data_IF_525228076785
#
_entry.id   IF_525228076785
#
_cell.length_a   1.000
_cell.length_b   1.000
_cell.length_c   1.000
_cell.angle_alpha   90.00
_cell.angle_beta   90.00
_cell.angle_gamma   90.00
#
_symmetry.space_group_name_H-M   'P 1'
#
loop_
_entity.id
_entity.type
_entity.pdbx_description
1 polymer ?
#
# COMPACT_ATOMS: atom_id res chain seq x y z
N UNK A 1 28.15 -42.44 -36.65
CA UNK A 1 26.95 -41.10 -37.40
C UNK A 1 26.79 -40.42 -36.29
N UNK A 2 27.76 -39.51 -35.61
CA UNK A 2 27.90 -38.35 -34.93
C UNK A 2 28.26 -37.11 -34.99
N UNK A 3 28.86 -37.14 -36.40
CA UNK A 3 30.05 -36.65 -37.16
C UNK A 3 29.38 -35.37 -38.05
N UNK A 4 28.32 -35.88 -38.84
CA UNK A 4 27.42 -35.02 -39.58
C UNK A 4 26.36 -34.42 -38.72
N UNK A 5 25.69 -34.53 -38.05
CA UNK A 5 25.11 -33.53 -37.19
C UNK A 5 25.29 -32.33 -36.54
N UNK A 6 26.75 -32.36 -36.08
CA UNK A 6 27.52 -31.19 -35.76
C UNK A 6 27.77 -30.23 -37.41
N UNK A 7 27.75 -30.50 -38.45
CA UNK A 7 28.14 -30.09 -39.38
C UNK A 7 27.27 -29.08 -40.09
N UNK A 8 25.82 -29.62 -39.75
CA UNK A 8 24.59 -29.05 -40.56
C UNK A 8 24.09 -27.59 -39.59
N UNK A 9 24.76 -27.96 -38.05
CA UNK A 9 24.25 -26.43 -36.98
C UNK A 9 25.34 -25.14 -37.46
N UNK A 10 26.51 -25.86 -37.68
CA UNK A 10 27.60 -24.92 -38.10
C UNK A 10 27.43 -23.65 -39.44
N UNK A 11 26.18 -24.39 -40.74
CA UNK A 11 26.34 -24.36 -41.75
C UNK A 11 25.10 -23.09 -41.66
N UNK A 12 24.11 -23.19 -40.81
CA UNK A 12 22.81 -22.25 -41.13
C UNK A 12 23.39 -20.58 -40.32
N UNK A 13 24.90 -20.69 -39.87
CA UNK A 13 25.22 -19.40 -39.02
C UNK A 13 25.38 -17.69 -39.85
N UNK A 14 25.73 -18.16 -41.09
CA UNK A 14 25.69 -17.21 -42.14
C UNK A 14 25.10 -16.27 -42.75
N UNK A 15 24.11 -16.12 -42.22
CA UNK A 15 23.30 -14.90 -42.83
C UNK A 15 23.79 -13.39 -42.44
N UNK A 16 24.49 -13.00 -42.98
CA UNK A 16 25.57 -11.73 -42.88
C UNK A 16 24.09 -10.70 -42.51
N UNK A 17 24.21 -10.50 -41.33
CA UNK A 17 23.10 -9.36 -40.94
C UNK A 17 23.54 -8.00 -41.47
N UNK A 18 23.32 -7.48 -42.23
CA UNK A 18 23.92 -6.17 -42.50
C UNK A 18 23.28 -5.42 -41.49
N UNK A 19 24.60 -4.61 -41.13
CA UNK A 19 24.26 -3.99 -40.12
C UNK A 19 23.71 -2.43 -40.28
N UNK A 20 21.99 -2.55 -40.05
CA UNK A 20 21.59 -1.29 -39.47
C UNK A 20 22.11 0.22 -39.21
N UNK A 21 22.51 1.28 -39.40
CA UNK A 21 23.04 2.41 -38.75
C UNK A 21 22.55 2.11 -37.35
N UNK A 22 22.95 2.53 -36.31
CA UNK A 22 22.72 2.49 -35.14
C UNK A 22 21.82 3.40 -35.39
N UNK A 23 20.44 4.09 -34.79
CA UNK A 23 19.60 4.81 -34.11
C UNK A 23 20.42 5.89 -33.40
N UNK A 24 20.28 7.51 -33.94
CA UNK A 24 20.69 8.23 -33.02
C UNK A 24 20.61 7.86 -31.63
N UNK A 25 21.60 8.25 -30.30
CA UNK A 25 20.84 8.20 -29.36
C UNK A 25 19.95 8.94 -28.95
N UNK A 26 18.57 8.88 -27.92
CA UNK A 26 17.80 9.24 -27.84
C UNK A 26 18.42 10.54 -26.99
N UNK A 27 17.78 11.69 -27.56
CA UNK A 27 17.98 13.00 -27.01
C UNK A 27 17.91 12.93 -24.87
N UNK A 28 18.94 12.60 -24.68
CA UNK A 28 19.41 12.78 -22.98
C UNK A 28 17.54 14.01 -22.45
N UNK A 29 17.06 13.33 -21.64
CA UNK A 29 15.87 14.27 -21.13
C UNK A 29 16.58 15.20 -20.62
N UNK A 30 17.20 15.84 -20.26
CA UNK A 30 17.74 16.73 -20.09
C UNK A 30 18.08 18.51 -21.01
N UNK A 31 17.76 17.79 -22.39
CA UNK A 31 17.96 18.56 -23.62
C UNK A 31 17.12 18.88 -23.88
N UNK A 32 15.73 19.04 -23.36
CA UNK A 32 14.16 18.95 -24.31
C UNK A 32 14.29 20.83 -23.52
N UNK A 33 14.06 21.46 -24.58
CA UNK A 33 13.81 23.03 -24.56
C UNK A 33 12.48 23.04 -23.98
N UNK A 34 12.59 24.08 -22.95
CA UNK A 34 11.37 24.38 -21.51
C UNK A 34 10.88 25.34 -23.22
N UNK A 35 11.15 26.04 -23.58
CA UNK A 35 10.84 27.25 -24.74
C UNK A 35 9.48 26.43 -25.45
N UNK A 36 9.52 24.77 -25.59
CA UNK A 36 8.90 24.60 -26.88
C UNK A 36 6.83 23.90 -26.21
N UNK A 37 7.04 24.17 -24.98
CA UNK A 37 6.15 23.54 -24.08
C UNK A 37 5.07 24.76 -23.82
N UNK A 38 3.88 24.90 -24.60
CA UNK A 38 2.40 25.25 -24.54
C UNK A 38 2.29 26.18 -23.49
N UNK A 39 2.40 27.40 -23.09
CA UNK A 39 1.95 28.02 -22.09
C UNK A 39 0.87 27.43 -21.16
N UNK A 40 0.00 27.14 -21.45
CA UNK A 40 -1.11 25.87 -20.93
C UNK A 40 -0.24 24.87 -20.04
N UNK A 41 0.66 24.89 -19.71
CA UNK A 41 1.45 23.48 -19.52
C UNK A 41 2.18 24.13 -18.11
N UNK A 42 1.81 25.32 -17.84
CA UNK A 42 2.85 25.90 -16.55
C UNK A 42 1.23 25.96 -15.83
N UNK A 43 0.12 25.86 -15.90
CA UNK A 43 -0.74 25.73 -15.06
C UNK A 43 -0.59 24.94 -14.07
N UNK A 44 -0.53 25.18 -12.42
CA UNK A 44 0.05 24.11 -11.50
C UNK A 44 -0.47 22.77 -11.97
N UNK A 45 0.43 22.09 -12.06
CA UNK A 45 0.21 20.49 -12.29
C UNK A 45 -0.87 20.13 -10.48
N UNK A 46 -1.79 19.70 -11.61
CA UNK A 46 -2.89 19.10 -10.38
C UNK A 46 -2.25 17.87 -9.52
N UNK A 47 -1.86 17.92 -8.17
CA UNK A 47 -1.78 17.10 -7.52
C UNK A 47 -2.14 15.83 -8.06
N UNK A 48 -0.94 14.79 -8.40
CA UNK A 48 -1.53 13.68 -9.10
C UNK A 48 -2.30 12.99 -7.94
N UNK A 49 -3.00 12.50 -8.40
CA UNK A 49 -3.77 11.59 -8.06
C UNK A 49 -3.27 10.56 -7.48
N UNK A 50 -3.24 10.26 -6.02
CA UNK A 50 -2.13 9.12 -5.44
C UNK A 50 -2.59 7.80 -6.13
N UNK A 51 -1.54 6.96 -6.70
CA UNK A 51 -2.20 5.68 -7.41
C UNK A 51 -3.09 4.77 -6.43
N UNK A 52 -3.61 4.10 -7.02
CA UNK A 52 -4.28 3.02 -6.07
C UNK A 52 -3.26 1.84 -5.25
N UNK A 53 -4.38 1.25 -4.38
CA UNK A 53 -3.20 0.66 -3.62
C UNK A 53 -3.11 -0.57 -4.38
N UNK A 54 -1.62 -1.35 -4.20
CA UNK A 54 -1.33 -2.71 -5.16
C UNK A 54 -1.93 -3.56 -4.52
N UNK A 55 -2.36 -4.11 -2.92
CA UNK A 55 -3.29 -4.89 -2.50
C UNK A 55 -3.27 -4.58 -1.42
N UNK A 56 -4.33 -5.44 -0.08
CA UNK A 56 -4.61 -4.92 0.86
C UNK A 56 -4.20 -5.95 1.96
N UNK A 57 -3.26 -5.77 3.40
CA UNK A 57 -3.15 -6.40 4.98
C UNK A 57 -4.57 -6.47 5.26
N UNK A 58 -4.89 -7.62 5.49
CA UNK A 58 -6.42 -7.68 6.63
C UNK A 58 -5.60 -8.31 7.88
N UNK A 59 -5.38 -7.30 8.70
CA UNK A 59 -4.64 -7.83 10.30
C UNK A 59 -5.49 -7.92 11.20
N UNK A 60 -5.18 -9.26 11.87
CA UNK A 60 -5.80 -9.56 12.53
C UNK A 60 -5.01 -9.47 14.59
N UNK A 61 -5.42 -8.77 15.50
CA UNK A 61 -4.66 -9.25 16.79
C UNK A 61 -5.44 -10.19 17.53
N UNK A 62 -4.54 -10.69 18.27
CA UNK A 62 -4.61 -11.69 19.59
C UNK A 62 -5.14 -10.73 21.09
N UNK A 63 -6.16 -10.40 21.34
CA UNK A 63 -6.30 -9.54 22.27
C UNK A 63 -5.69 -9.96 23.56
N UNK A 64 -5.67 -11.48 24.09
CA UNK A 64 -5.00 -11.67 25.08
C UNK A 64 -3.24 -11.40 24.84
N UNK A 65 -2.92 -11.83 23.95
CA UNK A 65 -1.39 -11.85 24.11
C UNK A 65 -1.36 -10.12 23.96
N UNK A 66 -1.83 -9.40 23.08
CA UNK A 66 -1.66 -7.88 23.47
C UNK A 66 -1.95 -7.44 24.79
N UNK A 67 -2.72 -7.66 25.76
CA UNK A 67 -2.79 -7.55 26.72
C UNK A 67 -1.93 -8.14 27.74
N UNK A 68 -1.48 -8.91 27.42
CA UNK A 68 -0.08 -9.68 28.48
C UNK A 68 0.92 -9.01 28.61
N UNK A 69 0.99 -7.60 27.24
CA UNK A 69 2.16 -6.85 27.63
C UNK A 69 1.89 -5.62 28.54
N UNK A 70 2.98 -5.93 29.77
CA UNK A 70 3.10 -4.66 30.98
C UNK A 70 3.01 -3.52 30.69
N UNK A 71 3.22 -2.97 29.38
CA UNK A 71 3.55 -1.43 28.74
C UNK A 71 2.54 -1.11 28.52
N UNK A 72 1.26 -1.85 27.95
CA UNK A 72 -0.42 -1.68 27.20
C UNK A 72 -1.39 -1.89 28.53
N UNK A 73 -1.72 -0.84 28.62
CA UNK A 73 -2.98 -0.33 29.07
C UNK A 73 -4.59 -1.16 29.02
N UNK A 74 -5.30 -2.32 29.19
CA UNK A 74 -6.37 -2.67 28.62
C UNK A 74 -7.21 -2.80 29.94
N UNK A 75 -8.59 -2.03 29.31
CA UNK A 75 -9.80 -1.19 29.87
C UNK A 75 -10.44 -2.94 30.87
N UNK A 76 -10.44 -4.17 30.20
CA UNK A 76 -10.93 -5.11 30.99
C UNK A 76 -10.52 -6.16 30.96
N UNK A 77 -9.47 -6.27 31.47
CA UNK A 77 -7.96 -7.19 31.00
C UNK A 77 -8.82 -9.33 31.02
N UNK A 78 -9.96 -9.10 32.13
CA UNK A 78 -10.81 -10.01 32.55
C UNK A 78 -11.95 -10.36 31.84
N UNK A 79 -11.94 -9.50 30.54
CA UNK A 79 -12.91 -9.90 29.75
C UNK A 79 -12.63 -9.15 28.08
N UNK A 80 -11.29 -10.10 27.75
CA UNK A 80 -11.09 -9.54 26.69
C UNK A 80 -11.69 -10.55 25.76
N UNK A 81 -11.91 -10.90 24.41
CA UNK A 81 -12.46 -11.27 23.12
C UNK A 81 -11.15 -12.47 23.36
N UNK A 82 -11.82 -14.05 23.35
CA UNK A 82 -10.94 -14.79 22.95
C UNK A 82 -10.88 -15.17 22.05
N UNK A 83 -11.37 -14.77 20.98
CA UNK A 83 -11.29 -14.90 19.10
C UNK A 83 -10.18 -13.79 18.97
N UNK A 84 -9.60 -14.07 17.29
CA UNK A 84 -8.57 -13.08 16.95
C UNK A 84 -9.94 -11.82 16.10
N UNK A 85 -9.30 -10.28 17.04
CA UNK A 85 -10.22 -9.56 16.10
C UNK A 85 -9.33 -8.71 15.20
N UNK A 86 -10.00 -7.64 14.85
CA UNK A 86 -9.75 -6.72 13.62
C UNK A 86 -8.64 -5.72 14.38
N UNK A 87 -7.32 -5.70 13.61
CA UNK A 87 -6.20 -4.79 14.00
C UNK A 87 -7.05 -3.53 13.05
N UNK A 88 -6.65 -3.51 11.73
CA UNK A 88 -6.49 -3.03 10.65
C UNK A 88 -6.71 -3.24 8.96
N UNK A 89 -7.13 -3.06 8.44
CA UNK A 89 -6.89 -3.07 6.99
C UNK A 89 -6.47 -1.76 6.51
N UNK A 90 -5.33 -2.54 5.74
CA UNK A 90 -4.27 -0.96 5.62
C UNK A 90 -3.86 -1.41 3.68
N UNK A 91 -3.56 -0.60 3.17
CA UNK A 91 -3.86 -0.59 2.05
C UNK A 91 -2.23 -0.48 2.03
N UNK A 92 -1.60 -0.90 1.00
CA UNK A 92 0.08 -1.40 0.53
C UNK A 92 0.09 -1.56 -0.90
N UNK A 93 1.59 -0.85 -0.80
CA UNK A 93 1.95 -0.75 -2.24
C UNK A 93 2.36 -1.84 -2.75
N UNK A 94 3.10 -2.10 -4.10
CA UNK A 94 3.96 -2.90 -4.42
C UNK A 94 5.26 -3.12 -3.99
N UNK A 95 5.74 -2.54 -2.63
CA UNK A 95 6.76 -2.52 -2.30
C UNK A 95 6.63 -3.41 -0.90
N UNK A 96 5.24 -3.68 -0.11
CA UNK A 96 4.86 -4.12 0.65
C UNK A 96 5.29 -2.87 1.90
N UNK A 97 4.87 -1.54 1.41
CA UNK A 97 5.14 -0.49 2.00
C UNK A 97 3.56 0.06 2.65
N UNK A 98 2.84 0.10 3.86
CA UNK A 98 1.29 0.70 3.88
C UNK A 98 1.75 2.30 3.47
N UNK A 99 0.18 2.07 2.89
CA UNK A 99 0.21 3.94 2.05
C UNK A 99 -0.15 4.90 3.23
N UNK A 100 0.46 5.63 4.45
CA UNK A 100 0.65 6.40 5.18
C UNK A 100 -0.01 7.62 4.37
N UNK A 101 -1.21 8.30 5.18
CA UNK A 101 -1.90 9.77 4.82
C UNK A 101 -1.54 10.43 3.91
N UNK A 102 -0.56 10.51 2.90
CA UNK A 102 -0.55 11.75 2.71
C UNK A 102 -1.57 12.68 2.03
N UNK A 103 -3.02 12.34 2.51
CA UNK A 103 -4.34 13.16 2.51
C UNK A 103 -4.95 12.62 3.60
N UNK A 104 -5.16 13.14 5.27
CA UNK A 104 -6.34 13.29 5.66
C UNK A 104 -7.35 13.67 5.11
N UNK A 105 -8.72 13.13 4.63
CA UNK A 105 -9.16 13.77 3.77
C UNK A 105 -10.93 14.26 4.90
N UNK A 106 -10.39 15.12 5.82
CA UNK A 106 -11.29 15.32 6.91
C UNK A 106 -11.05 14.40 8.58
N UNK A 107 -12.26 14.86 9.22
CA UNK A 107 -12.60 13.45 10.20
C UNK A 107 -13.15 12.58 9.87
N UNK A 108 -12.95 11.33 10.16
CA UNK A 108 -13.74 10.44 9.90
C UNK A 108 -15.54 10.48 10.73
N UNK A 109 -16.46 11.32 10.06
CA UNK A 109 -17.58 11.02 10.86
C UNK A 109 -18.20 9.65 10.41
N UNK A 110 -18.02 8.78 11.61
CA UNK A 110 -19.19 7.47 11.74
C UNK A 110 -20.30 8.36 11.45
N UNK A 111 -20.95 8.29 10.87
CA UNK A 111 -22.55 8.83 10.86
C UNK A 111 -23.17 7.24 10.76
N UNK A 112 -22.81 6.18 11.48
CA UNK A 112 -23.66 5.43 11.79
C UNK A 112 -25.29 5.45 12.49
N UNK A 113 -26.00 5.82 10.73
CA UNK A 113 -27.05 6.41 11.40
C UNK A 113 -28.64 5.46 10.63
N UNK A 114 -29.51 5.23 10.84
CA UNK A 114 -30.31 4.35 10.99
C UNK A 114 -30.14 2.97 11.46
N UNK A 115 -30.78 1.89 11.20
CA UNK A 115 -30.57 0.32 11.58
C UNK A 115 -29.16 -0.18 10.97
N UNK A 116 -29.32 -0.28 10.05
CA UNK A 116 -27.59 -0.72 9.40
C UNK A 116 -26.44 0.26 10.09
N UNK A 117 -26.64 1.30 10.39
CA UNK A 117 -25.70 1.75 11.02
C UNK A 117 -25.23 1.22 12.61
N UNK A 118 -26.25 0.75 13.55
CA UNK A 118 -26.40 0.42 14.58
C UNK A 118 -25.71 -1.07 14.56
N UNK A 119 -26.56 -1.72 13.98
CA UNK A 119 -26.03 -3.29 13.23
C UNK A 119 -24.49 -3.19 13.12
N UNK A 120 -23.68 -2.26 12.61
CA UNK A 120 -22.80 -2.16 12.15
C UNK A 120 -21.97 -1.79 13.11
N UNK A 121 -21.87 -0.89 13.78
CA UNK A 121 -21.21 -0.40 14.94
C UNK A 121 -21.62 -1.77 15.99
N UNK A 122 -22.60 -2.14 16.19
CA UNK A 122 -22.42 -3.43 17.15
C UNK A 122 -21.35 -4.29 16.64
N UNK A 123 -21.60 -4.66 15.57
CA UNK A 123 -20.20 -6.07 15.30
C UNK A 123 -18.78 -5.43 15.14
N UNK A 124 -18.87 -4.10 14.93
CA UNK A 124 -17.22 -3.26 15.14
C UNK A 124 -16.82 -3.55 16.84
N UNK A 125 -18.19 -2.98 17.92
CA UNK A 125 -17.27 -3.22 19.58
C UNK A 125 -17.02 -4.92 19.73
N UNK A 126 -17.23 -6.17 18.88
CA UNK A 126 -17.18 -7.41 19.05
C UNK A 126 -15.81 -7.59 18.05
N UNK A 127 -15.61 -7.48 17.08
CA UNK A 127 -15.09 -8.01 16.05
C UNK A 127 -13.80 -6.98 15.99
N UNK A 128 -14.18 -5.49 16.03
CA UNK A 128 -12.64 -4.49 15.86
C UNK A 128 -12.80 -3.47 17.29
N UNK A 129 -12.61 -4.10 18.50
CA UNK A 129 -12.23 -3.43 19.71
C UNK A 129 -10.98 -2.71 19.66
N UNK A 130 -11.89 -1.14 20.83
CA UNK A 130 -10.26 -1.09 21.27
C UNK A 130 -9.71 -1.52 22.34
N UNK A 131 -8.74 -1.85 22.33
CA UNK A 131 -8.16 -2.59 23.59
C UNK A 131 -7.07 -1.82 24.47
N UNK A 132 -7.52 -0.81 24.14
CA UNK A 132 -6.64 0.74 24.85
C UNK A 132 -7.03 1.37 25.78
N UNK A 133 -6.79 1.67 27.07
CA UNK A 133 -7.54 2.70 27.78
C UNK A 133 -6.48 3.76 27.69
N UNK A 134 -7.05 4.96 27.44
CA UNK A 134 -6.76 6.45 27.65
C UNK A 134 -5.76 6.10 29.31
N UNK A 135 -4.68 6.19 29.17
CA UNK A 135 -3.64 6.74 30.90
C UNK A 135 -4.88 7.45 31.50
N UNK A 136 -5.30 7.38 32.51
CA UNK A 136 -5.87 8.31 33.38
C UNK A 136 -4.20 9.06 34.24
N UNK A 137 -4.29 10.45 33.36
CA UNK A 137 -3.99 11.43 33.91
C UNK A 137 -4.76 11.89 34.98
N UNK A 138 -3.39 11.91 36.22
CA UNK A 138 -3.81 11.54 37.41
C UNK A 138 -3.73 13.31 37.90
N UNK A 139 -5.20 13.26 38.32
CA UNK A 139 -5.49 15.10 38.03
C UNK A 139 -5.61 14.54 39.95
N UNK A 140 -4.66 14.92 40.45
CA UNK A 140 -3.80 15.25 41.67
C UNK A 140 -4.67 16.46 43.16
N UNK A 141 -5.59 15.93 43.57
CA UNK A 141 -6.20 16.40 44.92
C UNK A 141 -5.89 17.96 44.98
#
# INVERSE_FOLDING_TARGET
MMTYFLLFCLLLSHTEAKSIPHPPPAPSPHHFPLDLWPKDSLLPRRPCHPLPPDHFWLVHTWPKGFCSNSSVHCPQPNNLPLELTIHGWWPVDRKDSTLNNYRQVGPINYLFTGEAGEELYTEMKNNWPNLTSPSSTVTGT
#
